data_IF_303503918278
#
_entry.id   IF_303503918278
#
_cell.length_a   1.000
_cell.length_b   1.000
_cell.length_c   1.000
_cell.angle_alpha   90.00
_cell.angle_beta   90.00
_cell.angle_gamma   90.00
#
_symmetry.space_group_name_H-M   'P 1'
#
loop_
_entity.id
_entity.type
_entity.pdbx_description
1 polymer ?
#
# COMPACT_ATOMS: atom_id res chain seq x y z
N UNK A 1 0.69 9.51 -28.71
CA UNK A 1 -0.64 8.73 -28.27
C UNK A 1 -0.68 8.28 -26.85
N UNK A 2 -1.48 8.04 -25.98
CA UNK A 2 -1.38 7.76 -24.67
C UNK A 2 -1.77 6.39 -24.73
N UNK A 3 -0.43 5.27 -23.80
CA UNK A 3 -1.20 3.89 -24.10
C UNK A 3 -2.03 3.75 -23.08
N UNK A 4 -2.89 2.90 -22.61
CA UNK A 4 -3.38 2.32 -21.24
C UNK A 4 -3.78 1.12 -21.37
N UNK A 5 -3.40 0.55 -20.10
CA UNK A 5 -3.78 -0.85 -19.41
C UNK A 5 -4.91 -1.31 -18.95
N UNK A 6 -6.02 -2.04 -19.82
CA UNK A 6 -7.47 -2.44 -19.05
C UNK A 6 -7.32 -3.89 -18.54
N UNK A 7 -7.38 -4.21 -17.09
CA UNK A 7 -7.96 -5.39 -16.77
C UNK A 7 -8.87 -6.03 -16.93
N UNK A 8 -9.14 -7.56 -16.97
CA UNK A 8 -10.05 -7.81 -17.35
C UNK A 8 -9.65 -9.29 -16.53
N UNK A 9 -10.72 -9.42 -15.67
CA UNK A 9 -10.88 -10.31 -14.19
C UNK A 9 -11.63 -11.37 -14.11
N UNK A 10 -12.13 -12.31 -14.56
CA UNK A 10 -12.78 -13.45 -15.25
C UNK A 10 -12.77 -14.49 -14.46
N UNK A 11 -13.70 -15.09 -14.21
CA UNK A 11 -13.86 -16.97 -14.38
C UNK A 11 -13.64 -17.45 -15.34
N UNK A 12 -13.17 -18.77 -15.66
CA UNK A 12 -12.77 -19.27 -17.07
C UNK A 12 -14.40 -19.66 -18.03
N UNK A 13 -15.33 -19.78 -17.24
CA UNK A 13 -16.52 -19.65 -17.92
C UNK A 13 -16.43 -18.61 -19.18
N UNK A 14 -16.48 -17.06 -18.03
CA UNK A 14 -16.39 -15.66 -18.89
C UNK A 14 -15.14 -15.04 -19.79
N UNK A 15 -14.13 -16.31 -19.94
CA UNK A 15 -13.41 -15.61 -20.06
C UNK A 15 -13.06 -15.63 -21.78
N UNK A 16 -13.60 -16.51 -22.20
CA UNK A 16 -14.06 -17.24 -23.82
C UNK A 16 -14.79 -15.64 -23.90
N UNK A 17 -15.94 -14.63 -23.31
CA UNK A 17 -16.03 -13.30 -23.67
C UNK A 17 -15.24 -12.61 -24.10
N UNK A 18 -14.26 -12.60 -23.36
CA UNK A 18 -12.90 -11.43 -23.12
C UNK A 18 -11.93 -11.95 -24.25
N UNK A 19 -12.35 -13.05 -24.83
CA UNK A 19 -11.00 -13.17 -25.99
C UNK A 19 -12.10 -12.92 -27.25
N UNK A 20 -13.53 -13.41 -27.51
CA UNK A 20 -13.81 -12.98 -28.82
C UNK A 20 -14.26 -11.78 -28.55
N UNK A 21 -13.60 -10.86 -27.79
CA UNK A 21 -14.14 -9.50 -27.48
C UNK A 21 -12.59 -8.76 -27.69
N UNK A 22 -11.38 -9.46 -27.27
CA UNK A 22 -10.30 -9.06 -27.79
C UNK A 22 -10.14 -9.63 -29.51
N UNK A 23 -10.36 -10.39 -30.04
CA UNK A 23 -10.52 -10.92 -31.62
C UNK A 23 -10.90 -9.73 -32.18
N UNK A 24 -12.22 -10.11 -32.00
CA UNK A 24 -13.02 -8.38 -32.23
C UNK A 24 -12.77 -7.28 -32.73
N UNK A 25 -11.70 -6.76 -31.56
CA UNK A 25 -10.56 -5.74 -31.39
C UNK A 25 -9.80 -5.56 -32.25
N UNK A 26 -8.97 -6.73 -32.48
CA UNK A 26 -7.86 -6.80 -33.45
C UNK A 26 -8.29 -6.73 -34.40
N UNK A 27 -9.07 -8.00 -35.16
CA UNK A 27 -9.93 -7.60 -36.56
C UNK A 27 -10.12 -5.88 -36.64
N UNK A 28 -11.09 -5.15 -36.05
CA UNK A 28 -11.83 -4.19 -36.26
C UNK A 28 -11.13 -2.89 -36.41
N UNK A 29 -10.11 -2.84 -35.35
CA UNK A 29 -8.87 -1.75 -35.05
C UNK A 29 -7.84 -2.25 -34.73
N UNK A 30 -7.08 -2.89 -35.14
CA UNK A 30 -5.43 -3.46 -35.31
C UNK A 30 -4.80 -2.25 -34.61
N UNK A 31 -5.04 -0.86 -35.01
CA UNK A 31 -4.17 0.15 -34.28
C UNK A 31 -4.25 0.66 -33.07
N UNK A 32 -5.48 0.44 -32.65
CA UNK A 32 -6.26 0.40 -31.11
C UNK A 32 -5.05 -0.66 -30.52
N UNK A 33 -5.03 -1.99 -30.72
CA UNK A 33 -4.78 -3.04 -29.72
C UNK A 33 -2.94 -3.08 -30.04
N UNK A 34 -2.13 -3.10 -29.03
CA UNK A 34 -1.00 -2.81 -28.94
C UNK A 34 -0.29 -4.63 -28.38
N UNK A 35 -0.90 -4.69 -27.00
CA UNK A 35 -0.45 -6.20 -26.70
C UNK A 35 -1.44 -6.67 -25.56
N UNK A 36 -1.65 -7.98 -25.36
CA UNK A 36 -2.18 -8.77 -24.39
C UNK A 36 -1.59 -10.27 -23.53
N UNK A 37 -1.94 -10.16 -22.38
CA UNK A 37 -1.11 -11.46 -21.87
C UNK A 37 -2.47 -11.73 -20.89
N UNK A 38 -2.47 -13.24 -20.81
CA UNK A 38 -3.35 -13.99 -19.33
C UNK A 38 -2.54 -14.52 -18.55
N UNK A 39 -3.03 -14.42 -17.60
CA UNK A 39 -2.35 -15.22 -16.58
C UNK A 39 -4.04 -16.25 -15.89
N UNK A 40 -3.76 -16.98 -15.33
CA UNK A 40 -4.60 -18.36 -15.07
C UNK A 40 -4.53 -18.89 -13.31
N UNK A 41 -4.93 -18.71 -12.95
CA UNK A 41 -5.04 -19.38 -11.89
C UNK A 41 -5.61 -20.17 -11.10
N UNK A 42 -5.26 -21.14 -10.23
CA UNK A 42 -6.70 -21.82 -10.05
C UNK A 42 -6.66 -21.79 -8.20
N UNK A 43 -8.03 -21.30 -7.39
CA UNK A 43 -7.83 -21.47 -6.78
C UNK A 43 -9.05 -21.96 -5.68
N UNK A 44 -8.74 -22.86 -4.98
CA UNK A 44 -10.06 -24.22 -4.52
C UNK A 44 -10.31 -24.99 -5.85
N UNK A 45 -12.11 -24.84 -5.71
CA UNK A 45 -12.71 -25.36 -6.93
C UNK A 45 -12.84 -24.66 -8.23
N UNK A 46 -12.22 -23.47 -8.22
CA UNK A 46 -12.48 -21.84 -8.91
C UNK A 46 -11.22 -21.33 -9.59
N UNK A 47 -11.16 -21.76 -11.17
CA UNK A 47 -10.02 -21.10 -11.90
C UNK A 47 -10.76 -19.32 -12.33
N UNK A 48 -9.81 -18.70 -12.16
CA UNK A 48 -9.70 -16.99 -12.66
C UNK A 48 -8.57 -16.74 -13.74
N UNK A 49 -9.08 -16.23 -14.76
CA UNK A 49 -8.34 -15.63 -15.94
C UNK A 49 -8.14 -14.18 -15.59
N UNK A 50 -6.95 -13.95 -15.55
CA UNK A 50 -6.52 -12.17 -15.57
C UNK A 50 -5.56 -11.92 -17.13
N UNK A 51 -6.88 -11.35 -17.63
CA UNK A 51 -6.34 -10.48 -18.97
C UNK A 51 -5.48 -9.30 -18.61
N UNK A 52 -4.41 -8.98 -18.95
CA UNK A 52 -4.19 -7.63 -18.63
C UNK A 52 -4.16 -7.12 -20.20
N UNK A 53 -4.81 -6.09 -21.04
CA UNK A 53 -4.70 -5.24 -22.55
C UNK A 53 -4.28 -4.20 -22.26
N UNK A 54 -3.37 -3.85 -23.18
CA UNK A 54 -2.87 -2.80 -23.55
C UNK A 54 -3.45 -1.83 -24.53
N UNK A 55 -3.84 -0.96 -24.69
CA UNK A 55 -4.42 -0.18 -25.91
C UNK A 55 -3.80 1.41 -26.05
N UNK A 56 -3.47 1.77 -27.64
CA UNK A 56 -3.40 2.78 -27.81
C UNK A 56 -4.91 3.63 -28.18
N UNK A 57 -5.07 4.76 -27.77
CA UNK A 57 -6.26 5.82 -27.75
C UNK A 57 -7.34 5.34 -27.08
N UNK A 58 -7.66 4.88 -26.03
CA UNK A 58 -8.65 4.25 -25.30
C UNK A 58 -9.61 5.37 -24.88
N UNK A 59 -10.61 5.13 -25.59
CA UNK A 59 -12.09 6.06 -25.32
C UNK A 59 -12.22 6.48 -23.94
N UNK A 60 -12.43 7.86 -23.20
CA UNK A 60 -12.75 7.48 -22.30
C UNK A 60 -13.94 7.71 -22.99
N UNK A 61 -15.58 7.65 -21.75
CA UNK A 61 -16.74 8.38 -21.79
C UNK A 61 -16.97 9.38 -21.85
N UNK A 62 -17.84 10.64 -22.61
CA UNK A 62 -18.42 11.91 -22.05
C UNK A 62 -19.65 12.00 -21.88
N UNK A 63 -19.45 13.23 -21.45
CA UNK A 63 -20.56 13.52 -20.23
C UNK A 63 -22.47 13.14 -20.52
N UNK A 64 -22.22 13.31 -22.15
CA UNK A 64 -23.83 12.95 -22.29
C UNK A 64 -24.56 11.29 -22.80
N UNK A 65 -22.82 10.53 -23.05
CA UNK A 65 -23.40 8.88 -22.57
C UNK A 65 -22.98 8.43 -21.12
N UNK A 66 -22.73 9.40 -20.32
CA UNK A 66 -22.08 9.03 -19.01
C UNK A 66 -23.87 8.95 -18.38
N UNK A 67 -24.58 7.53 -18.64
CA UNK A 67 -25.35 7.40 -17.18
C UNK A 67 -24.48 7.34 -16.13
N UNK A 68 -25.08 8.37 -15.40
CA UNK A 68 -24.46 8.60 -13.82
C UNK A 68 -24.47 6.71 -12.89
N UNK A 69 -24.97 5.88 -13.66
CA UNK A 69 -25.15 4.62 -12.59
C UNK A 69 -24.20 3.51 -12.87
N UNK A 70 -23.35 3.17 -14.04
CA UNK A 70 -22.16 2.77 -14.56
C UNK A 70 -20.95 2.31 -13.16
N UNK A 71 -20.47 3.69 -13.21
CA UNK A 71 -19.13 3.80 -12.09
C UNK A 71 -19.95 3.68 -10.77
N UNK A 72 -20.93 4.07 -10.49
CA UNK A 72 -21.49 4.11 -9.22
C UNK A 72 -21.82 2.60 -8.81
N UNK A 73 -22.34 1.83 -9.99
CA UNK A 73 -22.43 0.32 -9.85
C UNK A 73 -21.56 -0.60 -9.79
N UNK A 74 -20.69 -0.26 -10.20
CA UNK A 74 -19.35 -0.55 -10.22
C UNK A 74 -18.75 -1.04 -8.85
N UNK A 75 -18.65 0.37 -7.98
CA UNK A 75 -18.18 1.15 -6.63
C UNK A 75 -19.11 0.41 -5.80
N UNK A 76 -20.36 -0.10 -5.65
CA UNK A 76 -21.33 -0.63 -5.30
C UNK A 76 -20.62 -2.31 -4.61
N UNK A 77 -20.36 -2.69 -6.13
CA UNK A 77 -20.26 -4.16 -6.13
C UNK A 77 -18.91 -4.27 -5.42
N UNK A 78 -17.89 -3.47 -5.71
CA UNK A 78 -16.69 -3.76 -4.75
C UNK A 78 -16.70 -3.01 -3.61
N UNK A 79 -17.94 -2.44 -3.08
CA UNK A 79 -17.80 -2.18 -1.68
C UNK A 79 -16.99 -0.70 -1.83
N UNK A 80 -17.12 -0.02 -2.85
CA UNK A 80 -16.01 1.41 -2.61
C UNK A 80 -16.81 2.48 -2.91
N UNK A 81 -17.77 2.74 -1.89
CA UNK A 81 -18.60 4.14 -1.38
C UNK A 81 -18.35 5.49 -1.34
N UNK A 82 -17.20 5.54 -0.18
CA UNK A 82 -16.35 6.68 0.05
C UNK A 82 -14.68 6.25 -0.32
N UNK A 83 -14.60 8.24 -0.39
CA UNK A 83 -13.01 7.99 -0.41
C UNK A 83 -12.27 7.69 0.66
N UNK A 84 -11.46 6.84 0.07
CA UNK A 84 -10.10 5.88 0.73
C UNK A 84 -11.29 4.50 1.71
N UNK A 85 -12.38 4.22 1.24
CA UNK A 85 -12.80 2.98 1.77
C UNK A 85 -12.61 1.53 0.65
N UNK A 86 -11.69 0.59 1.53
CA UNK A 86 -10.87 -0.35 0.85
C UNK A 86 -12.50 -1.25 0.46
N UNK A 87 -12.36 -2.38 -0.84
CA UNK A 87 -12.95 -3.12 -1.02
C UNK A 87 -13.16 -4.06 -0.54
N UNK A 88 -14.55 -5.33 -0.47
CA UNK A 88 -14.62 -5.76 -0.02
C UNK A 88 -13.64 -7.30 -0.36
N UNK A 89 -12.56 -7.54 0.25
CA UNK A 89 -11.87 -8.67 -0.17
C UNK A 89 -12.19 -10.03 0.63
N UNK A 90 -13.53 -10.15 1.29
CA UNK A 90 -13.96 -11.30 1.48
C UNK A 90 -15.17 -12.00 0.49
N UNK A 91 -15.44 -11.22 -0.46
CA UNK A 91 -16.33 -11.55 -1.58
C UNK A 91 -16.43 -12.71 -2.27
N UNK A 92 -14.90 -13.15 -1.87
CA UNK A 92 -14.80 -14.50 -2.58
C UNK A 92 -14.56 -14.18 -4.54
N UNK A 93 -14.43 -12.69 -4.79
CA UNK A 93 -14.15 -12.39 -6.26
C UNK A 93 -12.39 -12.33 -6.08
N UNK A 94 -11.78 -12.36 -7.15
CA UNK A 94 -10.42 -12.13 -7.61
C UNK A 94 -9.64 -10.77 -7.79
N UNK A 95 -8.85 -10.21 -7.07
CA UNK A 95 -8.45 -9.16 -7.47
C UNK A 95 -6.82 -8.74 -7.50
N UNK A 96 -6.77 -8.13 -8.17
CA UNK A 96 -5.01 -7.91 -8.54
C UNK A 96 -4.94 -6.61 -7.61
N UNK A 97 -4.02 -6.80 -6.47
CA UNK A 97 -3.27 -5.94 -5.55
C UNK A 97 -1.85 -5.44 -5.52
N UNK A 98 -1.60 -5.07 -4.73
CA UNK A 98 0.13 -4.44 -4.46
C UNK A 98 -0.35 -5.50 -2.95
N UNK A 99 0.45 -6.42 -2.47
CA UNK A 99 0.74 -6.77 -1.00
C UNK A 99 1.84 -6.75 -0.51
N UNK A 100 2.16 -6.43 0.42
CA UNK A 100 3.49 -6.20 1.28
C UNK A 100 3.52 -7.47 2.36
N UNK A 101 4.60 -7.74 2.35
CA UNK A 101 5.28 -9.08 3.28
C UNK A 101 6.38 -9.52 3.74
N UNK A 102 6.99 -9.88 5.04
CA UNK A 102 7.86 -10.03 5.47
C UNK A 102 8.74 -11.30 4.80
N UNK A 103 9.75 -11.06 4.75
CA UNK A 103 10.44 -12.56 3.66
C UNK A 103 10.40 -14.05 4.46
N UNK A 104 9.98 -14.08 5.64
CA UNK A 104 9.48 -15.13 6.51
C UNK A 104 8.19 -15.75 5.44
N UNK A 105 7.05 -14.46 5.29
CA UNK A 105 6.22 -15.01 5.24
C UNK A 105 6.11 -16.06 3.43
N UNK A 106 7.19 -15.70 2.61
CA UNK A 106 7.43 -16.34 1.38
C UNK A 106 7.98 -17.17 1.17
N UNK A 107 6.90 -18.63 0.82
CA UNK A 107 7.29 -19.75 0.61
C UNK A 107 8.09 -19.52 -0.83
N UNK A 108 9.20 -19.42 -0.54
CA UNK A 108 9.93 -19.01 -1.87
C UNK A 108 11.37 -19.75 -1.81
N UNK A 109 12.03 -20.61 -2.76
CA UNK A 109 12.94 -21.67 -2.92
C UNK A 109 13.58 -20.39 -4.63
N UNK A 110 12.72 -19.99 -5.10
CA UNK A 110 13.32 -19.23 -5.83
C UNK A 110 13.77 -17.32 -5.79
N UNK A 111 13.35 -16.88 -4.78
CA UNK A 111 13.57 -15.79 -4.56
C UNK A 111 15.50 -15.48 -3.86
N UNK A 112 15.37 -17.02 -2.93
CA UNK A 112 17.08 -17.08 -2.80
C UNK A 112 18.05 -16.91 -4.24
N UNK A 113 17.97 -17.78 -5.07
CA UNK A 113 18.33 -17.81 -6.63
C UNK A 113 18.38 -16.16 -7.40
N UNK A 114 17.90 -15.19 -7.22
CA UNK A 114 17.83 -13.96 -7.24
C UNK A 114 18.43 -13.17 -6.70
N UNK A 115 18.35 -13.19 -5.39
CA UNK A 115 19.49 -12.95 -4.25
C UNK A 115 20.58 -13.23 -4.15
N UNK A 116 20.78 -14.43 -4.18
CA UNK A 116 22.40 -14.79 -4.68
C UNK A 116 22.75 -14.24 -6.32
N UNK A 117 21.96 -14.04 -6.69
CA UNK A 117 22.37 -13.41 -8.01
C UNK A 117 22.86 -11.80 -7.82
N UNK A 118 21.99 -11.05 -7.19
CA UNK A 118 22.35 -9.85 -7.00
C UNK A 118 23.52 -9.85 -6.07
N UNK A 119 24.90 -8.55 -6.64
CA UNK A 119 25.76 -8.04 -5.82
C UNK A 119 25.01 -7.75 -4.49
N UNK A 120 24.10 -7.64 -3.79
CA UNK A 120 23.76 -6.90 -2.33
C UNK A 120 24.17 -7.73 -1.18
N UNK A 121 25.10 -7.11 -0.72
CA UNK A 121 25.89 -7.81 0.75
C UNK A 121 25.11 -8.12 1.54
N UNK A 122 25.79 -9.13 2.06
CA UNK A 122 25.26 -9.86 3.49
C UNK A 122 24.65 -9.48 4.64
N UNK A 123 24.47 -7.83 4.35
CA UNK A 123 24.36 -6.59 5.84
C UNK A 123 22.55 -6.49 5.55
N UNK A 124 21.58 -6.83 6.75
CA UNK A 124 21.01 -6.64 6.73
C UNK A 124 19.52 -7.26 6.29
N UNK A 125 19.47 -8.62 6.27
CA UNK A 125 18.54 -9.74 5.43
C UNK A 125 17.74 -9.47 6.46
N UNK A 126 17.35 -9.39 7.78
CA UNK A 126 16.41 -9.95 8.93
C UNK A 126 15.03 -9.04 8.69
N UNK A 127 15.43 -7.52 8.19
CA UNK A 127 14.29 -6.57 8.36
C UNK A 127 13.46 -6.28 6.68
N UNK A 128 13.88 -7.16 6.11
CA UNK A 128 13.04 -6.35 4.57
C UNK A 128 11.62 -6.71 4.71
N UNK A 129 11.07 -5.59 4.66
CA UNK A 129 9.45 -5.77 3.91
C UNK A 129 9.97 -5.77 2.45
N UNK A 130 9.08 -6.59 1.93
CA UNK A 130 8.99 -6.80 0.03
C UNK A 130 7.79 -6.33 0.00
N UNK A 131 7.45 -5.58 -1.31
CA UNK A 131 6.46 -5.98 -1.96
C UNK A 131 5.96 -6.10 -3.24
N UNK A 132 4.81 -6.95 -3.35
CA UNK A 132 4.70 -7.24 -5.05
C UNK A 132 3.22 -7.30 -5.37
N UNK A 133 2.98 -7.40 -6.92
CA UNK A 133 1.60 -7.45 -7.26
C UNK A 133 1.18 -8.96 -6.78
N UNK A 134 -0.05 -8.77 -6.60
CA UNK A 134 -0.83 -9.90 -6.19
C UNK A 134 -1.88 -10.25 -6.66
N UNK A 135 -2.48 -11.68 -6.69
CA UNK A 135 -4.13 -11.66 -6.83
C UNK A 135 -4.53 -11.91 -5.65
N UNK A 136 -5.54 -11.54 -4.91
CA UNK A 136 -6.05 -11.44 -3.72
C UNK A 136 -7.67 -12.16 -4.40
N UNK A 137 -7.50 -13.31 -3.53
CA UNK A 137 -8.78 -14.21 -3.99
C UNK A 137 -9.50 -15.05 -2.86
N UNK A 138 -10.76 -14.40 -1.85
CA UNK A 138 -11.17 -15.12 -0.48
C UNK A 138 -10.10 -15.19 0.53
N UNK A 139 -9.26 -13.93 0.57
CA UNK A 139 -8.15 -14.04 1.60
C UNK A 139 -6.94 -15.11 1.44
N UNK A 140 -7.33 -15.63 -0.05
CA UNK A 140 -5.70 -16.81 -0.48
C UNK A 140 -4.76 -15.32 -1.35
N UNK A 141 -3.55 -15.27 -1.13
CA UNK A 141 -2.55 -14.72 -2.51
C UNK A 141 -2.08 -15.05 -3.02
N UNK A 142 -1.61 -14.72 -4.29
CA UNK A 142 -1.20 -15.73 -5.12
C UNK A 142 0.13 -14.43 -5.99
N UNK A 143 1.46 -14.46 -5.96
CA UNK A 143 2.22 -13.55 -6.57
C UNK A 143 1.41 -13.80 -8.35
N UNK A 144 2.01 -12.28 -8.41
CA UNK A 144 1.37 -11.75 -9.75
C UNK A 144 2.11 -10.85 -10.80
N UNK A 145 3.01 -11.39 -11.56
CA UNK A 145 4.08 -10.59 -12.30
C UNK A 145 3.70 -10.26 -13.76
N UNK A 146 3.06 -9.57 -14.52
CA UNK A 146 2.72 -9.84 -15.94
C UNK A 146 3.95 -9.13 -17.14
N UNK A 147 4.04 -10.33 -17.78
CA UNK A 147 5.40 -10.18 -18.68
C UNK A 147 5.58 -8.81 -18.94
N UNK A 148 4.76 -7.98 -19.81
CA UNK A 148 5.02 -7.00 -20.47
C UNK A 148 4.80 -5.87 -19.35
N UNK A 149 3.97 -5.77 -18.33
CA UNK A 149 4.45 -4.95 -17.39
C UNK A 149 5.77 -4.69 -16.59
N UNK A 150 6.10 -5.99 -17.36
CA UNK A 150 8.05 -6.15 -16.09
C UNK A 150 8.92 -5.42 -17.05
N UNK A 151 8.15 -4.51 -18.18
CA UNK A 151 9.65 -3.92 -18.54
C UNK A 151 9.43 -2.29 -17.92
N UNK A 152 10.51 -3.23 -16.66
CA UNK A 152 11.48 -2.03 -15.68
C UNK A 152 9.90 -0.90 -15.24
N UNK A 153 9.08 -1.29 -14.26
CA UNK A 153 8.43 -0.09 -14.34
C UNK A 153 8.99 1.21 -13.73
N UNK A 154 9.69 1.53 -13.93
CA UNK A 154 10.26 2.78 -14.06
C UNK A 154 9.89 3.36 -15.65
N UNK A 155 8.91 2.94 -16.44
CA UNK A 155 8.58 3.04 -17.78
C UNK A 155 7.39 3.07 -17.49
N UNK A 156 6.22 2.68 -16.97
CA UNK A 156 4.84 3.04 -16.55
C UNK A 156 4.81 3.79 -15.75
N UNK A 157 5.65 4.25 -14.91
CA UNK A 157 5.68 5.28 -13.86
C UNK A 157 6.64 6.39 -14.44
N UNK A 158 7.75 5.82 -15.50
CA UNK A 158 8.06 6.87 -16.39
C UNK A 158 7.00 7.84 -17.19
N UNK A 159 6.30 7.35 -18.11
CA UNK A 159 5.10 7.82 -18.82
C UNK A 159 4.36 8.63 -17.93
N UNK A 160 4.18 8.11 -16.65
CA UNK A 160 2.91 8.86 -16.23
C UNK A 160 3.43 9.70 -14.74
N UNK A 161 4.78 9.21 -13.63
CA UNK A 161 5.50 9.49 -13.41
C UNK A 161 7.02 10.53 -13.81
N UNK A 162 6.64 10.76 -15.02
CA UNK A 162 6.93 12.28 -15.83
C UNK A 162 5.82 12.86 -16.40
N UNK A 163 4.54 12.15 -16.26
CA UNK A 163 3.71 13.11 -15.85
C UNK A 163 3.95 13.80 -14.66
N UNK A 164 5.43 14.51 -14.43
CA UNK A 164 4.88 15.76 -14.30
C UNK A 164 4.53 16.17 -15.90
N UNK A 165 3.34 16.96 -15.59
CA UNK A 165 2.50 18.18 -15.93
C UNK A 165 3.50 19.10 -15.76
N UNK A 166 4.79 19.18 -16.18
CA UNK A 166 5.90 20.55 -16.11
C UNK A 166 4.43 21.08 -17.36
N UNK A 167 4.64 22.04 -16.39
CA UNK A 167 3.76 23.47 -17.10
C UNK A 167 5.16 24.02 -16.73
N UNK A 168 5.79 23.96 -17.93
CA UNK A 168 7.10 24.86 -17.98
C UNK A 168 6.59 26.17 -19.03
N UNK A 169 6.38 26.83 -18.05
CA UNK A 169 5.43 27.79 -18.91
C UNK A 169 6.37 29.00 -19.17
N UNK A 170 7.04 28.53 -20.43
CA UNK A 170 8.18 29.14 -21.65
C UNK A 170 7.10 30.25 -21.99
N UNK A 171 6.75 31.19 -21.26
CA UNK A 171 6.52 32.67 -21.78
C UNK A 171 7.94 33.49 -21.77
N UNK A 172 8.06 34.67 -22.43
CA UNK A 172 8.61 35.77 -22.68
C UNK A 172 7.65 36.89 -21.51
N UNK A 173 6.64 36.10 -21.05
CA UNK A 173 6.26 37.47 -20.17
C UNK A 173 6.33 37.46 -18.52
N UNK A 174 7.32 38.54 -18.41
CA UNK A 174 7.87 38.73 -16.91
C UNK A 174 7.05 38.58 -15.72
N UNK A 175 5.74 38.94 -15.89
CA UNK A 175 4.93 38.52 -14.43
C UNK A 175 4.79 36.97 -14.34
N UNK A 176 5.67 36.18 -14.84
CA UNK A 176 5.13 34.86 -13.99
C UNK A 176 7.19 34.34 -13.57
N UNK A 177 6.83 33.23 -12.61
CA UNK A 177 7.87 33.24 -12.02
C UNK A 177 8.36 31.42 -12.47
N UNK A 178 9.69 31.71 -12.59
CA UNK A 178 10.15 30.53 -13.72
C UNK A 178 10.77 29.67 -12.59
N UNK A 179 10.33 28.26 -12.31
CA UNK A 179 10.95 27.54 -12.06
C UNK A 179 10.25 26.23 -11.95
N UNK A 180 10.46 25.17 -11.16
CA UNK A 180 9.78 23.80 -11.38
C UNK A 180 9.49 23.25 -9.31
N UNK A 181 8.42 22.68 -9.46
CA UNK A 181 8.74 21.74 -7.95
C UNK A 181 8.57 20.62 -7.86
N UNK A 182 10.02 19.84 -7.61
CA UNK A 182 9.87 18.46 -7.84
C UNK A 182 9.66 17.77 -6.30
N UNK A 183 9.47 16.96 -6.56
CA UNK A 183 8.91 15.68 -5.22
C UNK A 183 9.38 14.49 -6.07
N UNK A 184 10.73 13.68 -4.39
CA UNK A 184 10.93 12.67 -4.36
C UNK A 184 9.82 12.23 -3.19
N UNK A 185 9.96 10.15 -3.62
CA UNK A 185 9.61 9.62 -3.14
C UNK A 185 10.73 8.92 -2.22
N UNK A 186 10.72 9.34 -0.47
CA UNK A 186 11.77 8.59 0.50
C UNK A 186 11.48 7.51 0.78
N UNK A 187 11.84 6.54 0.48
CA UNK A 187 10.85 4.87 0.94
C UNK A 187 12.04 4.68 2.31
N UNK A 188 11.33 3.66 3.48
CA UNK A 188 11.99 3.88 4.78
C UNK A 188 13.33 2.64 4.30
N UNK A 189 14.15 2.83 5.02
CA UNK A 189 15.52 2.21 5.03
C UNK A 189 15.44 0.94 5.05
N UNK A 190 13.96 0.08 5.41
CA UNK A 190 14.07 -1.54 5.66
C UNK A 190 12.91 -1.78 4.53
N UNK A 191 12.63 -1.31 3.75
CA UNK A 191 11.71 -1.42 2.37
C UNK A 191 13.09 -2.45 1.65
N UNK A 192 13.28 -3.38 1.45
CA UNK A 192 13.78 -4.12 0.01
C UNK A 192 13.01 -4.48 -0.49
N UNK A 193 12.77 -3.55 -1.66
CA UNK A 193 11.41 -3.88 -2.79
C UNK A 193 12.01 -4.74 -4.05
N UNK A 194 11.29 -5.46 -4.27
CA UNK A 194 11.94 -6.14 -5.67
C UNK A 194 11.13 -5.29 -7.00
N UNK A 195 9.82 -4.37 -6.87
CA UNK A 195 9.31 -3.63 -7.71
C UNK A 195 9.45 -2.17 -6.90
N UNK A 196 9.82 -0.99 -7.83
CA UNK A 196 9.79 0.31 -6.74
C UNK A 196 8.37 0.72 -7.41
N UNK A 197 7.92 0.80 -6.06
CA UNK A 197 6.44 1.73 -5.91
C UNK A 197 6.83 2.45 -4.59
N UNK A 198 5.55 3.78 -5.04
CA UNK A 198 5.48 4.52 -3.97
C UNK A 198 4.82 4.38 -2.76
N UNK A 199 5.12 3.33 -2.03
CA UNK A 199 4.29 2.67 -1.04
C UNK A 199 3.58 3.88 -0.01
N UNK A 200 2.30 4.37 -0.01
CA UNK A 200 1.70 4.67 1.61
C UNK A 200 0.29 3.91 1.77
N UNK A 201 1.34 3.85 3.39
CA UNK A 201 0.16 3.05 4.53
C UNK A 201 -0.90 4.34 5.14
N UNK A 202 -2.25 4.27 5.26
CA UNK A 202 -2.82 5.27 5.42
C UNK A 202 -2.55 5.43 7.18
N UNK A 203 -3.02 6.28 7.59
CA UNK A 203 -2.28 7.08 8.57
C UNK A 203 -1.37 7.81 8.98
N UNK A 204 -0.27 7.29 7.82
CA UNK A 204 1.16 8.05 8.06
C UNK A 204 1.20 9.53 7.81
N UNK A 205 2.01 9.72 7.80
CA UNK A 205 2.77 11.64 7.67
C UNK A 205 3.47 11.54 6.84
N UNK A 206 2.53 12.56 5.52
CA UNK A 206 3.17 12.35 4.33
C UNK A 206 4.89 12.76 4.51
N UNK A 207 5.23 13.78 5.40
CA UNK A 207 6.39 13.95 5.77
C UNK A 207 7.99 13.53 5.77
N UNK A 208 7.24 12.07 5.61
CA UNK A 208 8.03 10.80 6.51
C UNK A 208 8.32 10.10 5.14
N UNK A 209 7.24 10.07 4.14
CA UNK A 209 7.89 9.51 2.59
C UNK A 209 8.31 10.66 1.68
N UNK A 210 8.05 11.86 1.63
CA UNK A 210 8.24 12.57 0.33
C UNK A 210 9.45 14.12 0.97
N UNK A 211 10.20 14.20 -0.19
CA UNK A 211 10.64 15.03 -0.40
C UNK A 211 10.56 15.99 -1.22
N UNK A 212 10.65 17.52 -1.02
CA UNK A 212 10.00 18.80 -1.66
C UNK A 212 11.14 19.90 -2.02
N UNK A 213 11.31 19.67 -3.42
CA UNK A 213 12.52 21.07 -3.54
C UNK A 213 12.24 21.94 -4.97
N UNK A 214 11.77 23.22 -4.82
CA UNK A 214 11.89 24.32 -5.79
C UNK A 214 12.99 24.40 -6.35
N UNK A 215 13.24 24.00 -7.45
CA UNK A 215 13.77 24.54 -8.81
C UNK A 215 14.02 25.75 -9.62
N UNK A 216 15.14 26.47 -9.31
CA UNK A 216 15.31 27.77 -10.20
C UNK A 216 15.79 27.31 -11.40
N UNK A 217 15.09 27.64 -12.57
CA UNK A 217 15.38 27.68 -14.05
C UNK A 217 15.87 27.91 -14.81
N UNK A 218 16.15 29.68 -14.40
CA UNK A 218 17.04 30.70 -14.92
C UNK A 218 18.12 31.32 -14.03
N UNK A 219 18.54 32.28 -13.98
CA UNK A 219 19.39 32.99 -13.41
C UNK A 219 18.56 33.62 -12.12
N UNK A 220 17.59 34.42 -12.37
CA UNK A 220 16.68 34.77 -11.25
C UNK A 220 15.21 34.00 -11.80
N UNK A 221 14.35 33.90 -10.68
CA UNK A 221 13.16 33.50 -10.42
C UNK A 221 12.09 34.18 -11.23
N UNK A 222 11.90 35.95 -11.70
CA UNK A 222 11.77 36.26 -12.80
C UNK A 222 12.57 37.99 -13.29
N UNK A 223 11.39 38.11 -13.75
CA UNK A 223 12.13 39.72 -14.29
C UNK A 223 11.96 40.77 -13.83
N UNK A 224 11.69 40.57 -12.15
CA UNK A 224 12.19 41.54 -11.37
C UNK A 224 13.44 41.16 -10.24
N UNK A 225 14.01 40.27 -10.91
CA UNK A 225 15.32 40.21 -10.12
C UNK A 225 15.50 39.78 -8.48
N UNK A 226 13.94 39.82 -8.05
CA UNK A 226 14.00 39.56 -6.79
C UNK A 226 14.32 38.39 -6.24
N UNK A 227 14.13 38.52 -4.55
CA UNK A 227 13.88 37.02 -4.23
C UNK A 227 12.30 36.75 -4.27
N UNK A 228 11.82 35.57 -3.91
CA UNK A 228 10.44 35.18 -4.26
C UNK A 228 10.12 34.81 -2.88
N UNK A 229 8.77 34.70 -2.51
CA UNK A 229 7.97 34.22 -1.62
C UNK A 229 7.60 32.92 -1.06
N UNK A 230 7.53 31.44 -0.77
CA UNK A 230 6.27 30.88 -0.80
C UNK A 230 5.00 31.23 0.20
N UNK A 231 4.00 31.20 -0.66
CA UNK A 231 2.81 32.46 0.12
C UNK A 231 1.72 31.10 0.36
N UNK A 232 2.07 30.00 -0.11
CA UNK A 232 0.91 28.90 -0.07
C UNK A 232 1.26 27.20 -0.26
N UNK A 233 1.16 26.60 0.65
CA UNK A 233 1.67 25.15 0.13
C UNK A 233 0.30 24.80 0.21
N UNK A 234 -0.32 23.57 -0.45
CA UNK A 234 -1.48 22.56 -0.05
C UNK A 234 -1.20 20.87 -0.75
N UNK A 235 -1.42 20.18 0.01
CA UNK A 235 -0.91 18.78 -0.50
C UNK A 235 -2.71 18.38 -0.24
N UNK A 236 -3.28 17.53 -2.15
CA UNK A 236 -4.12 17.18 -2.14
C UNK A 236 -4.32 15.22 -2.46
N UNK A 237 -4.49 14.60 -1.67
CA UNK A 237 -4.84 13.30 -2.01
C UNK A 237 -6.23 13.16 -2.92
N UNK A 238 -5.59 12.13 -4.25
CA UNK A 238 -6.86 12.21 -5.10
C UNK A 238 -7.11 10.67 -5.15
N UNK A 239 -8.16 10.36 -5.40
CA UNK A 239 -8.65 8.97 -5.84
C UNK A 239 -9.02 9.14 -6.27
N UNK A 240 -8.78 8.04 -7.87
CA UNK A 240 -9.32 7.66 -9.39
C UNK A 240 -9.82 6.56 -9.15
N UNK A 241 -11.01 6.44 -9.25
CA UNK A 241 -12.25 4.73 -9.57
C UNK A 241 -12.03 4.94 -11.30
N UNK A 242 -11.79 3.89 -11.86
CA UNK A 242 -12.29 3.88 -13.29
C UNK A 242 -13.00 2.07 -13.83
N UNK A 243 -14.04 1.99 -13.92
CA UNK A 243 -14.65 1.45 -14.75
C UNK A 243 -14.66 0.83 -16.02
N UNK A 244 -14.57 -0.25 -16.55
CA UNK A 244 -14.49 -0.87 -17.91
C UNK A 244 -16.15 -1.25 -17.96
N UNK A 245 -16.61 -0.53 -19.53
CA UNK A 245 -17.83 -0.58 -20.09
C UNK A 245 -17.83 -1.09 -21.63
N UNK A 246 -18.67 -1.95 -22.05
CA UNK A 246 -18.75 -2.76 -23.03
C UNK A 246 -20.00 -1.95 -24.15
N UNK A 247 -19.29 -1.08 -24.92
CA UNK A 247 -20.19 -0.52 -26.02
C UNK A 247 -20.07 -0.28 -27.11
N UNK A 248 -21.20 -0.60 -28.16
CA UNK A 248 -21.39 -1.17 -29.62
C UNK A 248 -19.99 -2.26 -29.95
N UNK A 249 -19.46 -3.12 -29.54
CA UNK A 249 -18.61 -4.29 -29.43
C UNK A 249 -16.99 -3.84 -29.74
N UNK A 250 -16.66 -2.36 -28.35
CA UNK A 250 -15.89 -1.86 -28.22
C UNK A 250 -15.78 -2.17 -26.28
N UNK A 251 -14.68 -1.87 -25.99
CA UNK A 251 -14.71 -1.34 -24.49
C UNK A 251 -13.88 0.64 -24.30
N UNK A 252 -15.20 0.42 -23.65
CA UNK A 252 -14.44 2.11 -23.39
C UNK A 252 -14.69 2.31 -21.50
N UNK A 253 -13.87 3.52 -20.85
CA UNK A 253 -13.67 3.00 -19.58
C UNK A 253 -14.52 4.78 -19.66
N UNK A 254 -14.95 4.91 -18.09
CA UNK A 254 -15.36 5.44 -17.31
C UNK A 254 -14.28 6.09 -16.06
N UNK A 255 -14.03 7.17 -16.14
CA UNK A 255 -13.30 7.56 -14.55
C UNK A 255 -14.22 8.32 -13.39
N UNK A 256 -13.82 8.37 -12.20
CA UNK A 256 -14.12 9.28 -11.42
C UNK A 256 -12.92 9.84 -10.71
N UNK A 257 -13.11 10.73 -10.52
CA UNK A 257 -11.66 11.52 -9.39
C UNK A 257 -12.56 12.63 -8.39
N UNK A 258 -11.96 11.86 -7.35
CA UNK A 258 -12.25 12.82 -5.98
C UNK A 258 -11.11 13.16 -4.91
N UNK A 259 -11.27 14.42 -4.52
CA UNK A 259 -9.98 14.84 -4.03
C UNK A 259 -10.57 15.21 -2.63
N UNK A 260 -9.13 15.36 -1.72
CA UNK A 260 -9.26 15.18 -0.36
C UNK A 260 -8.65 16.44 -0.19
N UNK A 261 -8.26 17.59 0.40
CA UNK A 261 -7.73 18.57 0.51
C UNK A 261 -7.34 17.70 2.15
N UNK A 262 -5.65 17.59 2.54
CA UNK A 262 -5.01 16.87 3.44
C UNK A 262 -4.15 18.37 3.97
N UNK A 263 -3.80 19.21 3.20
CA UNK A 263 -2.95 20.52 3.99
C UNK A 263 -2.90 21.79 3.11
N UNK A 264 -3.78 22.81 3.20
CA UNK A 264 -3.96 24.15 2.57
C UNK A 264 -3.42 25.49 3.58
N UNK A 265 -2.25 25.76 3.40
CA UNK A 265 -1.41 26.14 4.63
C UNK A 265 -1.52 27.82 4.03
N UNK A 266 -1.25 29.20 4.88
CA UNK A 266 -0.86 30.23 3.99
C UNK A 266 0.63 30.15 4.64
N UNK A 267 1.77 30.38 4.04
CA UNK A 267 2.73 30.83 4.43
C UNK A 267 3.87 31.78 4.14
N UNK A 268 4.79 32.02 5.25
CA UNK A 268 5.84 33.65 4.64
C UNK A 268 7.06 33.07 4.58
N UNK A 269 7.38 32.57 3.25
CA UNK A 269 8.95 31.81 3.36
C UNK A 269 9.85 32.54 2.28
N UNK A 270 10.36 33.40 2.92
CA UNK A 270 11.11 33.87 1.85
C UNK A 270 12.30 33.48 1.30
N UNK A 271 12.92 33.01 0.08
CA UNK A 271 13.60 32.13 -0.91
C UNK A 271 14.96 33.21 -1.36
N UNK A 272 15.56 33.50 -1.10
CA UNK A 272 17.04 34.62 -1.61
C UNK A 272 17.47 33.78 -2.61
N UNK A 273 18.52 34.21 -3.01
CA UNK A 273 19.82 33.63 -3.59
C UNK A 273 20.39 32.68 -3.07
N UNK A 274 20.79 33.36 -2.10
CA UNK A 274 21.85 32.38 -0.90
C UNK A 274 21.40 31.15 -0.03
N UNK A 275 19.84 31.03 -0.45
CA UNK A 275 19.07 29.86 0.23
C UNK A 275 18.77 28.96 -0.84
N UNK A 276 19.70 28.95 -2.33
CA UNK A 276 19.60 28.15 -3.47
C UNK A 276 21.29 27.08 -3.18
N UNK A 277 21.03 26.35 -3.51
CA UNK A 277 21.86 24.80 -3.21
C UNK A 277 22.27 24.07 -4.40
N UNK A 278 23.52 23.36 -4.95
CA UNK A 278 23.42 22.75 -5.37
C UNK A 278 23.31 23.64 -6.98
N UNK A 279 24.43 22.73 -8.24
CA UNK A 279 24.91 23.33 -9.24
C UNK A 279 22.82 23.20 -9.93
N UNK A 280 22.02 22.88 -9.58
CA UNK A 280 21.15 22.95 -9.91
C UNK A 280 20.12 24.16 -9.15
N UNK A 281 20.87 24.84 -8.55
CA UNK A 281 20.00 26.18 -7.67
C UNK A 281 19.09 25.83 -7.18
N UNK A 282 18.18 24.83 -6.53
CA UNK A 282 17.47 24.64 -5.91
C UNK A 282 17.32 25.09 -4.02
N UNK A 283 16.14 25.20 -3.71
CA UNK A 283 15.54 25.42 -2.29
C UNK A 283 14.96 24.13 -1.76
N UNK A 284 15.56 23.66 -1.09
CA UNK A 284 14.86 22.13 -0.16
C UNK A 284 13.42 22.98 0.97
N UNK A 285 12.20 22.30 0.67
CA UNK A 285 11.47 23.04 1.57
C UNK A 285 11.28 21.68 2.73
N UNK A 286 10.96 22.55 3.86
CA UNK A 286 11.43 21.67 5.23
C UNK A 286 9.85 21.55 5.48
N UNK A 287 9.72 19.87 5.78
CA UNK A 287 8.89 18.98 5.83
C UNK A 287 8.05 19.10 6.71
N UNK A 288 7.69 20.09 7.84
CA UNK A 288 6.91 20.73 8.55
C UNK A 288 5.70 21.31 7.45
N UNK A 289 6.08 21.61 6.40
CA UNK A 289 5.32 22.76 5.62
C UNK A 289 4.23 21.84 4.80
N UNK A 290 5.02 20.83 4.28
CA UNK A 290 3.83 19.75 4.26
C UNK A 290 3.40 18.43 4.91
N UNK A 291 3.60 18.96 6.30
CA UNK A 291 3.39 17.64 7.48
C UNK A 291 1.92 17.60 7.69
N UNK A 292 1.32 16.86 6.90
CA UNK A 292 -0.10 16.27 6.67
C UNK A 292 -0.45 14.53 7.13
N UNK A 293 -1.40 14.32 7.71
CA UNK A 293 -1.67 12.46 8.33
C UNK A 293 -2.46 12.47 7.27
N UNK A 294 -2.55 11.03 6.75
CA UNK A 294 -3.21 10.51 5.48
C UNK A 294 -4.53 9.88 6.12
N UNK A 295 -5.70 10.16 5.25
CA UNK A 295 -6.92 9.75 5.80
C UNK A 295 -6.77 8.16 5.88
N UNK A 296 -7.30 7.15 6.28
CA UNK A 296 -7.91 6.29 5.79
C UNK A 296 -7.86 5.37 4.43
N UNK A 297 -7.09 5.18 4.09
CA UNK A 297 -6.99 4.63 2.70
C UNK A 297 -6.83 2.90 2.44
N UNK A 298 -7.82 2.86 2.01
CA UNK A 298 -8.02 1.82 1.26
C UNK A 298 -7.00 0.84 -0.29
N UNK A 299 -6.97 -0.12 0.01
CA UNK A 299 -6.11 -0.82 -0.52
C UNK A 299 -5.94 -0.29 -2.56
N UNK A 300 -4.96 -0.36 -3.05
CA UNK A 300 -5.09 -0.23 -4.63
C UNK A 300 -5.38 -1.28 -5.06
N UNK A 301 -6.53 -1.56 -6.15
CA UNK A 301 -6.46 -2.90 -6.62
C UNK A 301 -7.43 -2.43 -8.22
N UNK A 302 -7.20 -3.57 -9.16
CA UNK A 302 -8.41 -4.38 -10.04
C UNK A 302 -9.15 -5.12 -10.00
N UNK A 303 -10.44 -5.03 -10.03
CA UNK A 303 -11.13 -5.88 -10.38
C UNK A 303 -12.08 -6.20 -11.28
N UNK A 304 -12.76 -7.18 -11.03
CA UNK A 304 -13.84 -7.45 -12.66
C UNK A 304 -14.34 -5.95 -12.89
N UNK A 305 -14.85 -5.50 -12.16
CA UNK A 305 -15.88 -3.83 -11.98
C UNK A 305 -15.21 -2.75 -12.19
N UNK A 306 -14.53 -2.33 -11.26
CA UNK A 306 -13.69 -1.27 -11.66
C UNK A 306 -11.80 -1.89 -10.81
N UNK A 307 -11.43 -0.42 -11.27
CA UNK A 307 -9.91 -0.16 -10.53
C UNK A 307 -9.92 0.96 -9.75
N UNK A 308 -9.14 1.39 -8.73
CA UNK A 308 -8.74 1.81 -7.65
C UNK A 308 -7.46 2.47 -7.81
N UNK A 309 -6.90 3.80 -8.00
CA UNK A 309 -5.90 4.17 -7.66
C UNK A 309 -5.56 5.70 -7.00
N UNK A 310 -4.58 5.47 -6.24
CA UNK A 310 -4.44 7.23 -5.68
C UNK A 310 -2.93 7.87 -6.20
N UNK A 311 -3.00 9.08 -6.04
CA UNK A 311 -2.08 10.18 -6.44
C UNK A 311 -2.18 11.01 -5.02
N UNK A 312 -0.55 11.79 -4.59
CA UNK A 312 -0.94 12.95 -3.83
C UNK A 312 -0.36 14.09 -5.20
N UNK A 313 -1.30 15.18 -4.75
CA UNK A 313 -0.79 16.44 -5.69
C UNK A 313 -0.33 17.66 -4.73
N UNK A 314 1.18 17.93 -4.74
CA UNK A 314 1.48 19.18 -3.97
C UNK A 314 1.56 20.40 -4.99
N UNK A 315 1.37 21.16 -4.41
CA UNK A 315 0.96 22.62 -4.99
C UNK A 315 1.99 23.82 -4.20
N UNK A 316 2.79 24.58 -4.48
CA UNK A 316 2.93 25.61 -3.75
C UNK A 316 3.00 27.05 -4.74
N UNK A 317 2.65 28.18 -4.31
CA UNK A 317 2.38 29.06 -4.82
C UNK A 317 3.57 30.17 -4.09
N UNK A 318 4.31 30.46 -5.19
CA UNK A 318 5.43 31.70 -5.07
C UNK A 318 4.77 33.13 -5.57
N UNK A 319 5.30 34.52 -4.87
CA UNK A 319 5.10 35.77 -5.44
C UNK A 319 6.42 36.03 -5.34
N UNK A 320 6.49 36.87 -5.85
CA UNK A 320 8.06 38.25 -5.88
C UNK A 320 7.55 39.13 -4.93
N UNK A 321 8.77 39.57 -4.02
CA UNK A 321 8.63 40.37 -2.80
C UNK A 321 7.92 41.94 -3.46
N UNK A 322 7.86 42.15 -4.83
CA UNK A 322 7.45 43.12 -5.41
C UNK A 322 6.04 42.83 -5.55
N UNK A 323 5.35 41.52 -5.27
CA UNK A 323 4.38 41.00 -5.54
C UNK A 323 3.67 41.11 -7.32
N UNK A 324 3.85 41.45 -7.63
CA UNK A 324 3.95 42.16 -9.56
C UNK A 324 3.97 40.31 -10.25
N UNK A 325 4.87 39.61 -9.39
CA UNK A 325 4.75 38.23 -10.00
C UNK A 325 4.39 37.46 -8.92
N UNK A 326 3.21 36.28 -9.94
CA UNK A 326 2.47 34.91 -9.10
C UNK A 326 2.97 33.99 -9.49
N UNK A 327 3.51 32.70 -9.16
CA UNK A 327 2.92 31.24 -9.90
C UNK A 327 2.94 29.90 -8.95
N UNK A 328 1.72 29.65 -9.57
CA UNK A 328 1.65 28.18 -9.06
C UNK A 328 2.10 26.59 -9.42
N UNK A 329 3.25 25.88 -8.49
CA UNK A 329 3.76 24.92 -9.11
C UNK A 329 3.21 23.48 -8.71
N UNK A 330 2.46 22.67 -9.65
CA UNK A 330 1.70 21.65 -8.92
C UNK A 330 2.46 20.11 -9.74
N UNK A 331 2.80 19.51 -8.70
CA UNK A 331 3.08 18.01 -9.01
C UNK A 331 2.31 16.92 -8.66
N UNK A 332 1.81 15.97 -9.68
CA UNK A 332 1.09 14.94 -8.66
C UNK A 332 1.94 13.51 -9.05
N UNK A 333 1.63 12.59 -8.11
CA UNK A 333 2.48 11.52 -7.90
C UNK A 333 1.75 10.68 -7.44
N UNK A 334 1.68 9.31 -8.51
CA UNK A 334 1.21 8.28 -8.46
C UNK A 334 1.70 7.42 -6.78
N UNK A 335 0.69 7.08 -6.17
CA UNK A 335 0.54 6.33 -4.78
C UNK A 335 0.11 4.99 -4.66
N UNK A 336 1.05 4.34 -4.03
CA UNK A 336 0.11 2.97 -4.08
C UNK A 336 -0.22 2.60 -2.36
N UNK A 337 -1.23 2.32 -2.40
CA UNK A 337 -2.00 1.71 -0.82
C UNK A 337 -1.80 0.17 -1.02
N UNK A 338 -0.87 -0.48 -0.33
CA UNK A 338 -1.00 -1.94 -0.06
C UNK A 338 -1.65 -2.56 0.78
N UNK A 339 -1.56 -4.09 0.71
CA UNK A 339 -2.33 -4.63 1.48
C UNK A 339 -1.52 -5.24 2.30
N UNK A 340 -1.49 -4.91 3.65
CA UNK A 340 -0.46 -5.28 4.92
C UNK A 340 -0.41 -6.78 5.49
N UNK A 341 -0.05 -7.64 4.38
CA UNK A 341 0.25 -9.21 4.83
C UNK A 341 0.70 -9.88 6.00
N UNK A 342 2.11 -8.38 5.82
CA UNK A 342 3.03 -8.43 7.46
C UNK A 342 2.83 -8.59 8.67
N UNK A 343 1.18 -7.74 8.79
CA UNK A 343 0.52 -8.16 9.71
C UNK A 343 -0.28 -8.76 10.49
N UNK A 344 -0.99 -9.87 9.59
CA UNK A 344 -1.39 -11.08 9.89
C UNK A 344 -0.13 -11.80 10.35
N UNK A 345 0.20 -11.72 10.96
CA UNK A 345 1.24 -12.83 12.31
C UNK A 345 0.25 -14.33 12.47
N UNK A 346 0.69 -14.92 11.71
CA UNK A 346 -0.01 -16.42 12.57
C UNK A 346 0.52 -16.52 13.74
N UNK A 347 0.60 -17.08 14.78
CA UNK A 347 1.15 -17.50 15.67
C UNK A 347 1.27 -19.06 15.52
N UNK A 348 2.22 -19.38 15.84
CA UNK A 348 3.10 -20.30 15.15
C UNK A 348 3.35 -21.46 16.75
N UNK A 349 2.49 -22.10 17.07
CA UNK A 349 2.47 -22.78 18.54
C UNK A 349 3.65 -23.96 18.21
N UNK A 350 5.03 -24.21 18.47
CA UNK A 350 5.67 -25.31 18.25
C UNK A 350 5.82 -26.53 19.64
N UNK A 351 5.56 -26.03 21.21
CA UNK A 351 5.66 -26.66 21.91
C UNK A 351 4.95 -25.86 23.18
N UNK A 352 4.01 -27.43 23.80
CA UNK A 352 3.28 -27.10 24.73
C UNK A 352 4.06 -27.85 25.48
N UNK A 353 4.49 -27.54 27.24
CA UNK A 353 4.87 -27.90 28.15
C UNK A 353 3.95 -28.46 29.17
N UNK A 354 3.66 -29.46 29.45
CA UNK A 354 2.94 -29.72 30.72
C UNK A 354 3.69 -30.29 31.54
N UNK A 355 3.52 -29.52 33.10
CA UNK A 355 4.32 -30.23 34.21
C UNK A 355 4.55 -31.69 34.63
N UNK A 356 4.04 -32.65 34.28
CA UNK A 356 3.80 -33.77 34.44
C UNK A 356 3.81 -35.05 33.44
N UNK A 357 3.75 -34.84 32.24
CA UNK A 357 3.51 -35.39 30.86
C UNK A 357 4.02 -35.20 29.83
N UNK A 358 5.34 -35.32 29.34
CA UNK A 358 6.32 -34.80 28.19
C UNK A 358 5.32 -36.03 26.88
N UNK A 359 4.56 -34.69 26.27
CA UNK A 359 4.17 -36.13 25.44
C UNK A 359 4.83 -35.63 23.91
N UNK A 360 4.97 -35.81 23.47
CA UNK A 360 5.74 -36.21 22.24
C UNK A 360 5.57 -34.97 21.29
N UNK A 361 6.79 -34.83 20.28
CA UNK A 361 6.61 -33.61 19.80
C UNK A 361 5.11 -33.97 18.56
N UNK A 362 4.54 -32.81 18.78
CA UNK A 362 3.17 -33.00 17.51
C UNK A 362 3.65 -31.99 16.56
N UNK A 363 2.88 -32.55 15.05
CA UNK A 363 3.24 -32.02 14.09
C UNK A 363 2.84 -30.45 14.32
N UNK A 364 3.72 -29.47 13.60
CA UNK A 364 3.33 -28.13 14.00
C UNK A 364 1.91 -27.31 13.19
N UNK A 365 1.13 -26.92 13.80
CA UNK A 365 0.16 -26.48 13.70
C UNK A 365 -0.53 -24.91 13.71
N UNK A 366 -1.08 -24.55 13.12
CA UNK A 366 -1.55 -22.75 12.60
C UNK A 366 -2.54 -22.92 13.88
N UNK A 367 -2.51 -21.60 14.78
CA UNK A 367 -3.23 -21.09 15.47
C UNK A 367 -4.06 -20.09 15.23
N UNK A 368 -5.67 -20.19 14.43
CA UNK A 368 -6.36 -19.09 14.07
C UNK A 368 -6.66 -18.71 15.43
N UNK A 369 -6.44 -17.26 15.70
CA UNK A 369 -6.94 -16.30 16.65
C UNK A 369 -8.29 -15.28 16.16
N UNK A 370 -9.62 -15.80 16.85
CA UNK A 370 -10.93 -15.14 16.52
C UNK A 370 -11.35 -15.04 17.55
N UNK A 371 -11.95 -13.44 17.80
CA UNK A 371 -12.32 -12.90 19.13
C UNK A 371 -11.57 -12.78 20.30
N UNK A 372 -10.39 -13.00 20.32
CA UNK A 372 -9.55 -13.23 21.68
C UNK A 372 -9.56 -14.77 22.19
N UNK A 373 -10.27 -15.37 21.07
CA UNK A 373 -10.46 -16.92 21.36
C UNK A 373 -9.45 -17.83 20.07
N UNK A 374 -8.66 -18.95 20.99
CA UNK A 374 -8.08 -19.80 19.69
C UNK A 374 -8.81 -20.99 19.70
N UNK A 375 -8.72 -21.51 18.15
CA UNK A 375 -9.57 -23.24 18.46
C UNK A 375 -8.13 -23.93 17.63
N UNK A 376 -8.49 -24.71 19.18
CA UNK A 376 -7.33 -25.79 18.81
C UNK A 376 -7.56 -27.21 17.77
N UNK A 377 -6.88 -27.52 16.85
CA UNK A 377 -7.15 -28.86 16.57
C UNK A 377 -7.81 -29.71 17.08
N UNK A 378 -8.47 -30.37 16.66
CA UNK A 378 -9.26 -31.69 17.48
C UNK A 378 -8.54 -32.57 17.69
N UNK A 379 -7.22 -32.82 17.11
CA UNK A 379 -6.52 -33.88 17.78
C UNK A 379 -5.32 -33.34 19.00
N UNK A 380 -5.12 -32.45 18.86
CA UNK A 380 -4.83 -32.12 20.14
C UNK A 380 -5.41 -31.60 21.77
N UNK A 381 -6.55 -31.43 21.44
CA UNK A 381 -7.78 -31.15 22.44
C UNK A 381 -8.72 -32.21 21.84
N UNK A 382 -9.53 -33.18 22.22
CA UNK A 382 -10.76 -33.57 21.87
C UNK A 382 -11.84 -32.55 22.23
N UNK A 383 -12.51 -31.34 21.91
CA UNK A 383 -13.71 -31.01 22.16
C UNK A 383 -13.22 -29.79 23.55
N UNK A 384 -12.43 -29.51 24.08
CA UNK A 384 -12.32 -28.46 24.94
C UNK A 384 -12.02 -26.88 23.97
N UNK A 385 -12.71 -25.99 24.65
CA UNK A 385 -12.31 -24.71 24.27
C UNK A 385 -11.96 -24.30 25.87
N UNK A 386 -10.37 -24.09 25.74
CA UNK A 386 -10.18 -23.20 26.78
C UNK A 386 -10.31 -21.42 26.40
N UNK A 387 -10.96 -21.29 27.78
CA UNK A 387 -11.52 -19.97 27.63
C UNK A 387 -9.78 -18.88 28.12
N UNK A 388 -9.25 -17.76 26.80
CA UNK A 388 -7.87 -17.25 27.17
C UNK A 388 -8.26 -16.29 28.15
N UNK A 389 -7.11 -16.65 29.08
CA UNK A 389 -6.77 -15.57 30.35
C UNK A 389 -5.15 -15.16 30.18
N UNK A 390 -4.79 -13.90 29.74
CA UNK A 390 -3.28 -13.95 30.12
C UNK A 390 -3.16 -13.46 31.36
N UNK A 391 -2.40 -13.76 31.74
CA UNK A 391 -1.86 -14.02 33.28
C UNK A 391 -0.68 -13.09 33.91
N UNK A 392 0.36 -12.62 32.61
CA UNK A 392 1.42 -11.65 32.84
C UNK A 392 2.46 -11.16 32.03
N UNK A 393 2.32 -10.25 32.00
CA UNK A 393 3.08 -9.12 30.52
C UNK A 393 4.63 -9.15 31.62
N UNK A 394 5.30 -9.41 30.97
CA UNK A 394 7.05 -8.57 31.56
C UNK A 394 8.13 -7.74 29.99
N UNK A 395 8.04 -6.70 30.51
CA UNK A 395 8.59 -6.11 29.81
C UNK A 395 10.56 -6.18 30.02
N UNK A 396 10.74 -6.80 28.82
CA UNK A 396 12.25 -6.74 28.72
C UNK A 396 13.19 -5.62 28.35
N UNK A 397 12.92 -4.93 27.10
CA UNK A 397 13.79 -3.98 26.71
C UNK A 397 12.12 -2.56 26.23
N UNK A 398 12.90 -1.42 25.89
CA UNK A 398 11.49 -0.60 25.67
C UNK A 398 11.02 -0.60 24.18
N UNK A 399 11.45 -1.81 23.15
CA UNK A 399 10.95 -2.21 22.30
C UNK A 399 10.08 -3.12 22.04
N UNK A 400 9.95 -4.05 23.16
CA UNK A 400 9.81 -5.66 22.88
C UNK A 400 8.80 -6.17 24.36
N UNK A 401 7.67 -5.87 23.91
CA UNK A 401 6.48 -6.72 24.90
C UNK A 401 6.53 -8.07 25.09
N UNK A 402 7.02 -9.29 25.88
CA UNK A 402 7.07 -10.57 26.07
C UNK A 402 5.39 -11.01 27.18
N UNK A 403 4.14 -11.17 25.86
CA UNK A 403 3.39 -11.67 26.54
C UNK A 403 2.92 -13.25 27.01
N UNK A 404 2.86 -13.32 28.11
CA UNK A 404 3.39 -14.68 28.99
C UNK A 404 1.46 -15.08 28.95
N UNK A 405 1.14 -16.25 28.32
CA UNK A 405 -0.17 -16.84 28.18
C UNK A 405 -0.36 -17.95 29.21
N UNK A 406 -0.93 -18.14 30.12
CA UNK A 406 -0.91 -19.39 31.20
C UNK A 406 -2.47 -19.57 30.68
N UNK A 407 -2.62 -20.91 30.27
CA UNK A 407 -4.03 -21.49 30.15
C UNK A 407 -4.29 -22.49 31.07
N UNK A 408 -5.44 -21.95 31.70
CA UNK A 408 -6.08 -23.25 32.53
C UNK A 408 -6.93 -24.15 31.92
N UNK A 409 -6.76 -24.95 32.11
CA UNK A 409 -7.85 -26.19 31.65
C UNK A 409 -8.46 -26.79 32.57
N UNK A 410 -9.65 -27.15 32.95
CA UNK A 410 -10.47 -27.58 33.62
C UNK A 410 -10.89 -29.30 33.13
N UNK A 411 -10.42 -30.02 33.54
CA UNK A 411 -10.65 -31.53 33.19
C UNK A 411 -12.12 -31.52 34.02
N UNK A 412 -12.74 -32.72 34.00
CA UNK A 412 -13.85 -33.40 34.27
C UNK A 412 -13.76 -34.00 35.60
N UNK A 413 -12.57 -34.48 35.89
CA UNK A 413 -12.15 -34.93 36.95
C UNK A 413 -11.60 -33.91 37.94
N UNK A 414 -11.81 -33.92 39.58
CA UNK A 414 -11.66 -32.88 40.11
C UNK A 414 -10.96 -32.53 41.10
N UNK A 415 -9.50 -32.07 40.07
CA UNK A 415 -8.14 -31.42 40.41
C UNK A 415 -8.14 -30.45 39.35
N UNK A 416 -8.01 -29.60 39.58
CA UNK A 416 -7.71 -28.34 38.74
C UNK A 416 -6.28 -28.18 38.20
N UNK A 417 -6.08 -28.94 37.00
CA UNK A 417 -4.45 -28.59 36.50
C UNK A 417 -4.43 -27.66 35.71
N UNK A 418 -3.87 -26.61 36.43
CA UNK A 418 -3.60 -25.45 35.42
C UNK A 418 -2.25 -25.79 34.46
N UNK A 419 -2.59 -25.11 32.92
CA UNK A 419 -1.49 -25.86 32.33
C UNK A 419 -0.51 -24.50 31.75
N UNK A 420 0.97 -23.91 31.89
CA UNK A 420 1.18 -22.98 31.94
C UNK A 420 2.27 -22.81 30.37
N UNK A 421 1.49 -22.62 29.43
CA UNK A 421 2.38 -22.03 28.07
C UNK A 421 3.05 -21.31 28.19
N UNK A 422 4.22 -20.66 28.22
CA UNK A 422 4.99 -20.16 28.60
C UNK A 422 5.41 -19.91 26.87
N UNK A 423 4.59 -18.67 26.03
CA UNK A 423 5.16 -18.42 24.67
C UNK A 423 5.90 -16.91 24.63
N UNK A 424 6.41 -16.78 24.17
CA UNK A 424 7.11 -15.54 23.90
C UNK A 424 6.94 -14.73 22.81
N UNK A 425 5.73 -13.88 22.99
CA UNK A 425 5.27 -12.97 21.97
C UNK A 425 5.81 -11.74 21.80
N UNK A 426 6.52 -11.07 20.92
CA UNK A 426 7.11 -9.59 20.40
C UNK A 426 6.17 -9.46 19.99
N UNK A 427 5.71 -8.17 20.86
CA UNK A 427 4.45 -7.11 19.92
C UNK A 427 5.56 -5.38 19.72
N UNK A 428 5.41 -5.14 18.53
CA UNK A 428 6.24 -4.15 18.29
C UNK A 428 4.67 -3.07 18.38
N UNK A 429 5.07 -2.40 19.23
CA UNK A 429 4.36 -1.23 19.07
C UNK A 429 4.10 -0.24 21.26
N UNK A 430 3.74 0.44 21.46
CA UNK A 430 2.70 1.34 22.79
C UNK A 430 2.14 -0.34 23.57
N UNK A 431 2.27 -0.78 24.26
CA UNK A 431 1.28 -1.84 24.93
C UNK A 431 0.31 -1.19 25.92
N UNK A 432 0.33 0.01 26.17
CA UNK A 432 -0.95 0.40 26.64
C UNK A 432 -2.49 0.78 26.23
N UNK A 433 -1.55 1.27 24.72
CA UNK A 433 -2.92 1.63 23.73
C UNK A 433 -3.66 0.03 23.23
N UNK A 434 -2.63 -1.33 23.00
CA UNK A 434 -3.24 -2.36 22.94
C UNK A 434 -4.18 -2.75 23.84
N UNK A 435 -3.84 -2.30 26.08
CA UNK A 435 -4.70 -2.97 26.48
C UNK A 435 -5.49 -2.00 27.01
N UNK A 436 -5.88 -0.91 26.06
CA UNK A 436 -7.24 -0.18 26.02
C UNK A 436 -7.92 -0.54 25.19
N UNK A 437 -7.24 -1.21 23.99
CA UNK A 437 -8.52 -1.67 23.40
C UNK A 437 -8.68 -3.12 23.44
N UNK A 438 -8.65 -4.40 24.08
CA UNK A 438 -8.41 -5.50 24.31
C UNK A 438 -8.63 -6.12 26.08
N UNK A 439 -9.39 -7.56 26.03
CA UNK A 439 -9.46 -7.93 27.28
C UNK A 439 -8.19 -7.83 27.90
N UNK A 440 -6.94 -7.45 27.66
CA UNK A 440 -5.61 -8.30 28.21
C UNK A 440 -5.46 -7.28 29.41
N UNK A 441 -4.82 -8.09 30.27
CA UNK A 441 -4.97 -7.85 31.67
C UNK A 441 -3.45 -6.63 31.58
N UNK A 442 -4.07 -5.54 32.64
CA UNK A 442 -2.51 -4.37 32.72
C UNK A 442 -1.45 -4.69 33.20
N UNK A 443 -0.80 -3.95 32.54
CA UNK A 443 1.08 -4.05 33.29
C UNK A 443 1.10 -4.67 34.57
N UNK A 444 2.14 -5.23 34.90
CA UNK A 444 2.79 -6.10 36.32
C UNK A 444 3.73 -5.62 36.34
N UNK A 445 4.99 -4.75 36.78
CA UNK A 445 6.13 -4.54 36.83
C UNK A 445 6.57 -5.82 38.14
N UNK A 446 7.48 -6.69 37.51
CA UNK A 446 8.16 -7.57 38.51
C UNK A 446 9.27 -7.30 38.50
N UNK A 447 9.24 -6.80 40.36
CA UNK A 447 10.77 -6.50 40.77
C UNK A 447 11.49 -7.39 40.92
N UNK A 448 12.54 -8.11 39.86
CA UNK A 448 13.90 -8.79 39.84
C UNK A 448 14.70 -8.39 41.73
N UNK A 449 13.78 -9.16 42.57
CA UNK A 449 14.63 -9.72 43.96
C UNK A 449 15.78 -10.57 43.21
N UNK A 450 17.02 -10.33 43.46
CA UNK A 450 18.34 -11.60 42.77
C UNK A 450 18.51 -12.08 44.43
N UNK A 451 17.87 -13.09 44.31
CA UNK A 451 18.10 -14.28 45.51
C UNK A 451 20.23 -14.43 44.84
N UNK A 452 20.90 -13.73 45.38
CA UNK A 452 22.15 -14.37 45.41
C UNK A 452 22.01 -15.53 46.31
N UNK A 453 22.36 -16.66 46.08
CA UNK A 453 23.31 -18.19 46.53
C UNK A 453 24.08 -17.67 47.00
N UNK A 454 24.63 -17.52 47.98
CA UNK A 454 25.84 -18.36 48.53
C UNK A 454 25.46 -19.22 49.75
#
# INVERSE_FOLDING_TARGET
MSTRIIHFIEDDYNQLIVEEALSRLITKKPSHYVSHEVSKIICGNKTWNVTALQLNGATKMKGEEMQDSFIRRARRKDGVLVFGSGPNLHDGTCRVVVSVFKRKQLDLSHIESHIKNSFCGRVEMGKSIYAARCLEVGGSIFQYTPAFECKAFTKYYHSDAQSMKERTIDTEDNSIIRGKLEVKYVPFSYIGTIEKYNLLYPRLNVKNDFSLRLVQLKPSWCGCMLSVMATRVKVTAIETTACKIPFNEEYRYQEEVREVILKDERVNIVINELDLRGDDRHFELDSSLYSCTLPNLGVTFFSRNCSRRYALRFSITLMCLEQKCTSTFDVTMDVVVPLEEYKKEALYVRSIELPQLKYEPFEDFTLNLTNGCAKFPKEVFPGILPPFKPTSVTSQSLCHTIICIRLEVKTFFSSAESVELIEELVVPGDYEALVESSLLPPYVEVDEKRTVVE
#
